data_IF_170260841855
#
_entry.id   IF_170260841855
#
_cell.length_a   1.000
_cell.length_b   1.000
_cell.length_c   1.000
_cell.angle_alpha   90.00
_cell.angle_beta   90.00
_cell.angle_gamma   90.00
#
_symmetry.space_group_name_H-M   'P 1'
#
loop_
_entity.id
_entity.type
_entity.pdbx_description
1 polymer ?
#
# COMPACT_ATOMS: atom_id res chain seq x y z
N UNK A 1 1.37 -16.11 3.38
CA UNK A 1 0.37 -15.98 2.50
C UNK A 1 1.01 -16.45 1.04
N UNK A 2 0.98 -17.57 0.54
CA UNK A 2 1.63 -17.64 -0.77
C UNK A 2 -0.19 -17.61 -1.74
N UNK A 3 0.08 -16.20 -2.40
CA UNK A 3 -1.26 -16.44 -3.74
C UNK A 3 -0.50 -16.85 -4.99
N UNK A 4 -1.40 -17.33 -5.89
CA UNK A 4 -1.09 -17.41 -7.17
C UNK A 4 -0.36 -16.21 -7.57
N UNK A 5 0.41 -16.87 -8.78
CA UNK A 5 1.04 -15.81 -9.64
C UNK A 5 0.57 -15.46 -10.60
N UNK A 6 -0.18 -15.92 -11.39
CA UNK A 6 -1.33 -15.05 -12.39
C UNK A 6 -2.15 -14.28 -11.54
N UNK A 7 -2.87 -14.04 -10.26
CA UNK A 7 -3.22 -13.27 -10.21
C UNK A 7 -3.18 -11.74 -9.26
N UNK A 8 -1.81 -11.75 -9.44
CA UNK A 8 -1.08 -10.66 -9.17
C UNK A 8 -0.62 -9.99 -7.91
N UNK A 9 -0.34 -8.81 -7.56
CA UNK A 9 -0.08 -8.32 -6.43
C UNK A 9 -1.20 -8.11 -5.75
N UNK A 10 -1.60 -8.72 -4.24
CA UNK A 10 -2.61 -8.23 -3.58
C UNK A 10 -2.44 -6.78 -2.52
N UNK A 11 -3.18 -5.81 -2.73
CA UNK A 11 -3.84 -4.97 -1.67
C UNK A 11 -4.73 -4.57 -1.29
N UNK A 12 -4.92 -4.27 0.03
CA UNK A 12 -6.10 -4.11 0.68
C UNK A 12 -6.24 -2.39 0.36
N UNK A 13 -7.59 -2.14 -0.26
CA UNK A 13 -8.33 -1.27 -0.26
C UNK A 13 -8.23 0.18 0.43
N UNK A 14 -8.50 -0.32 1.80
CA UNK A 14 -8.01 0.60 2.35
C UNK A 14 -6.30 1.37 2.77
N UNK A 15 -6.02 0.51 2.26
CA UNK A 15 -4.42 0.74 1.97
C UNK A 15 -4.09 2.19 0.97
N UNK A 16 -4.87 1.30 0.00
CA UNK A 16 -4.51 2.32 -1.26
C UNK A 16 -5.29 3.51 -1.06
N UNK A 17 -6.35 4.15 -0.50
CA UNK A 17 -6.82 5.20 -0.42
C UNK A 17 -6.19 5.82 0.90
N UNK A 18 -5.66 5.50 1.71
CA UNK A 18 -4.47 5.79 2.99
C UNK A 18 -3.19 6.65 1.69
N UNK A 19 -2.64 6.20 1.20
CA UNK A 19 -1.68 6.36 0.06
C UNK A 19 -2.28 7.42 -0.83
N UNK A 20 -3.28 7.74 -1.46
CA UNK A 20 -3.26 8.47 -2.41
C UNK A 20 -3.85 9.77 -1.75
N UNK A 21 -4.02 9.78 -0.14
CA UNK A 21 -4.76 11.31 0.24
C UNK A 21 -3.34 11.67 0.81
N UNK A 22 -1.68 10.91 0.92
CA UNK A 22 -0.53 11.18 1.51
C UNK A 22 -0.28 11.79 0.16
N UNK A 23 -0.14 10.99 -0.73
CA UNK A 23 0.10 11.53 -2.30
C UNK A 23 -0.10 12.98 -2.74
N UNK A 24 -1.75 12.83 -2.17
CA UNK A 24 -2.26 14.67 -2.54
C UNK A 24 -1.65 15.54 -1.63
N UNK A 25 -1.31 15.13 -0.46
CA UNK A 25 -0.91 16.06 0.94
C UNK A 25 0.67 16.60 0.38
N UNK A 26 1.28 15.79 -0.30
CA UNK A 26 2.47 15.97 -0.55
C UNK A 26 3.50 16.34 0.63
N UNK A 27 3.08 15.40 1.70
CA UNK A 27 4.05 15.60 3.27
C UNK A 27 3.97 13.83 3.19
N UNK A 28 5.27 13.25 3.90
CA UNK A 28 5.03 11.84 3.98
C UNK A 28 5.04 11.69 5.45
N UNK A 29 3.54 11.25 5.73
CA UNK A 29 3.05 11.15 6.94
C UNK A 29 3.88 9.60 7.22
N UNK A 30 3.42 9.26 8.24
CA UNK A 30 3.60 7.96 8.74
C UNK A 30 2.20 6.97 8.61
N UNK A 31 2.05 5.98 7.35
CA UNK A 31 0.86 5.37 7.06
C UNK A 31 1.14 4.02 8.05
N UNK A 32 0.26 3.96 9.55
CA UNK A 32 -0.44 3.32 10.08
C UNK A 32 -1.31 1.76 8.93
N UNK A 33 -0.56 1.00 9.14
CA UNK A 33 -1.20 -0.30 8.50
C UNK A 33 -1.23 -1.32 9.28
N UNK A 34 -2.45 -2.01 9.74
CA UNK A 34 -2.82 -3.49 9.94
C UNK A 34 -2.81 -4.74 9.31
N UNK A 35 -3.06 -4.73 7.59
CA UNK A 35 -3.20 -5.54 6.75
C UNK A 35 -1.35 -6.01 6.32
N UNK A 36 -1.11 -7.14 7.16
CA UNK A 36 0.24 -7.80 6.79
C UNK A 36 -0.02 -8.62 5.25
N UNK A 37 -1.28 -8.62 4.84
CA UNK A 37 -1.93 -9.20 3.22
C UNK A 37 -1.25 -8.44 2.12
N UNK A 38 -0.81 -7.28 2.30
CA UNK A 38 -0.78 -5.80 1.11
C UNK A 38 0.89 -6.36 1.13
N UNK A 39 0.50 -6.24 -0.75
CA UNK A 39 2.22 -6.38 -1.13
C UNK A 39 2.50 -4.64 -1.46
N UNK A 40 3.79 -4.71 -0.81
CA UNK A 40 4.24 -3.34 -1.71
C UNK A 40 4.49 -2.96 -2.98
N UNK A 41 3.40 -2.38 -3.90
CA UNK A 41 4.26 -1.69 -5.01
C UNK A 41 4.99 -0.56 -5.31
N UNK A 42 5.96 -0.18 -5.83
CA UNK A 42 7.11 0.81 -6.50
C UNK A 42 6.28 1.75 -5.89
N UNK A 43 4.90 2.00 -6.34
CA UNK A 43 4.00 3.48 -5.99
C UNK A 43 4.53 3.75 -4.84
N UNK A 44 4.35 2.73 -3.62
CA UNK A 44 4.87 2.69 -1.75
C UNK A 44 5.64 3.20 -1.95
N UNK A 45 6.85 3.65 -2.56
CA UNK A 45 8.18 3.49 -2.39
C UNK A 45 8.50 5.08 -1.94
N UNK A 46 8.87 5.56 -0.70
CA UNK A 46 8.91 6.89 0.27
C UNK A 46 7.72 6.99 0.93
N UNK A 47 7.05 6.28 0.81
CA UNK A 47 6.17 6.30 2.15
C UNK A 47 6.71 5.50 3.02
N UNK A 48 6.53 6.08 4.49
CA UNK A 48 6.97 5.24 5.76
C UNK A 48 5.29 4.95 6.35
#
# INVERSE_FOLDING_TARGET
MTRSIWKGPFIDGYLLKKVDKVREGGRNEVIKMWSRRSTILPQFVGFT
#
